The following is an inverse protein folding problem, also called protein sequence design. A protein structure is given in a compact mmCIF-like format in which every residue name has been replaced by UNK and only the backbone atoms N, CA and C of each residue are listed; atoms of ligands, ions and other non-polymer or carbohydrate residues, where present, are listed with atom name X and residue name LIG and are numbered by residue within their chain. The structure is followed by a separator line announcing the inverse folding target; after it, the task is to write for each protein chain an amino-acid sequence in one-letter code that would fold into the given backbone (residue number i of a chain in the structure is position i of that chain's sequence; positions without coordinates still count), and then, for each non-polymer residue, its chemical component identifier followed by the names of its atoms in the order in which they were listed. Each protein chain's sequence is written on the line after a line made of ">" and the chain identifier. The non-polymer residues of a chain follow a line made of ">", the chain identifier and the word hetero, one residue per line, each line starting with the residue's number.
data_IF_365369558207
#
_entry.id   IF_365369558207
#
_cell.length_a   1.000
_cell.length_b   1.000
_cell.length_c   1.000
_cell.angle_alpha   90.00
_cell.angle_beta   90.00
_cell.angle_gamma   90.00
#
_symmetry.space_group_name_H-M   'P 1'
#
loop_
_entity.id
_entity.type
_entity.pdbx_description
1 polymer ?
#
# COMPACT_ATOMS: atom_id res chain seq x y z
N UNK A 1 37.90 17.09 -11.83
CA UNK A 1 37.00 17.66 -11.46
C UNK A 1 35.77 17.13 -12.11
N UNK A 2 34.92 16.29 -11.77
CA UNK A 2 34.05 15.39 -12.23
C UNK A 2 33.19 14.36 -11.13
N UNK A 3 31.95 14.35 -10.82
CA UNK A 3 31.60 13.24 -9.60
C UNK A 3 31.29 12.04 -10.73
N UNK A 4 31.24 11.14 -9.89
CA UNK A 4 30.15 11.25 -8.98
C UNK A 4 30.65 9.76 -7.86
N UNK A 5 29.30 9.92 -6.76
CA UNK A 5 28.82 8.60 -6.84
C UNK A 5 27.17 9.01 -5.66
N UNK A 6 26.58 8.77 -5.70
CA UNK A 6 25.05 8.54 -5.83
C UNK A 6 25.45 7.96 -4.18
N UNK A 7 25.31 8.39 -3.28
CA UNK A 7 25.37 7.92 -1.99
C UNK A 7 23.61 7.38 -1.57
N UNK A 8 23.32 5.99 -1.74
CA UNK A 8 22.29 5.21 -1.51
C UNK A 8 22.97 5.14 0.19
N UNK A 9 21.69 4.71 1.24
CA UNK A 9 21.10 4.58 2.02
C UNK A 9 21.22 5.84 3.09
N UNK A 10 19.89 6.13 3.61
CA UNK A 10 19.61 6.08 4.65
C UNK A 10 18.41 5.32 4.93
N UNK A 11 18.52 3.65 5.01
CA UNK A 11 17.52 3.29 6.26
C UNK A 11 16.41 3.69 6.84
N UNK A 12 15.07 3.61 5.64
CA UNK A 12 14.60 2.40 5.89
C UNK A 12 14.37 1.60 7.65
N UNK A 13 13.18 2.06 8.48
CA UNK A 13 12.69 1.50 9.64
C UNK A 13 11.53 2.05 10.23
N UNK A 14 11.75 3.77 10.06
CA UNK A 14 10.74 4.78 10.18
C UNK A 14 9.90 5.55 9.26
N UNK A 15 9.92 4.95 7.94
CA UNK A 15 8.94 5.99 7.13
C UNK A 15 8.26 4.87 6.71
N UNK A 16 6.79 5.46 6.98
CA UNK A 16 5.55 5.39 6.96
C UNK A 16 5.08 4.75 5.36
N UNK A 17 4.98 3.58 5.08
CA UNK A 17 5.22 3.22 3.85
C UNK A 17 4.79 3.69 2.59
N UNK A 18 5.29 4.10 1.29
CA UNK A 18 4.67 4.69 0.29
C UNK A 18 3.03 3.87 -0.22
N UNK A 19 2.42 4.61 -1.18
CA UNK A 19 0.96 4.15 -1.45
C UNK A 19 1.28 2.52 -2.46
N UNK A 20 2.34 2.75 -3.28
CA UNK A 20 3.63 1.39 -4.08
C UNK A 20 3.47 0.78 -3.29
N UNK A 21 4.33 0.72 -1.96
CA UNK A 21 4.53 -0.04 -1.01
C UNK A 21 3.41 -1.00 -0.86
N UNK A 22 2.37 -0.52 -0.26
CA UNK A 22 0.82 -1.23 0.25
C UNK A 22 0.67 -1.52 -1.08
N UNK A 23 0.65 -1.38 -2.27
CA UNK A 23 0.12 -1.91 -3.44
C UNK A 23 0.96 -3.66 -3.66
N UNK A 24 2.40 -3.34 -3.32
CA UNK A 24 2.93 -4.35 -3.45
C UNK A 24 2.79 -5.66 -2.29
N UNK A 25 2.49 -5.22 -1.30
CA UNK A 25 1.95 -6.18 0.01
C UNK A 25 0.83 -6.51 -0.08
N UNK A 26 0.52 -6.10 -0.81
CA UNK A 26 -1.48 -6.41 -1.01
C UNK A 26 -1.62 -7.43 -2.18
N UNK A 27 -0.54 -7.29 -2.93
CA UNK A 27 -0.20 -7.86 -4.36
C UNK A 27 0.34 -9.39 -3.83
N UNK A 28 0.86 -8.95 -3.29
CA UNK A 28 2.00 -10.40 -2.31
C UNK A 28 0.92 -11.42 -1.17
N UNK A 29 0.13 -10.55 -0.88
CA UNK A 29 -1.22 -11.19 0.16
C UNK A 29 -2.46 -11.56 -0.73
N UNK A 30 -2.50 -11.50 -1.40
CA UNK A 30 -3.60 -11.88 -2.76
C UNK A 30 -2.87 -11.88 -4.10
N UNK A 31 -2.23 -12.74 -4.14
CA UNK A 31 -1.53 -13.47 -5.24
C UNK A 31 -2.71 -13.77 -6.57
N UNK A 32 -3.88 -14.25 -5.88
CA UNK A 32 -5.23 -14.72 -7.37
C UNK A 32 -5.77 -13.18 -7.18
N UNK A 33 -6.00 -12.71 -6.64
CA UNK A 33 -6.27 -10.81 -7.01
C UNK A 33 -5.60 -10.68 -8.59
N UNK A 34 -6.14 -9.93 -9.22
CA UNK A 34 -5.20 -9.16 -10.62
C UNK A 34 -5.07 -7.79 -9.99
N UNK A 35 -3.87 -7.62 -10.38
CA UNK A 35 -2.89 -6.35 -9.42
C UNK A 35 -3.39 -5.00 -9.90
N UNK A 36 -3.93 -5.33 -11.31
CA UNK A 36 -5.05 -3.53 -11.23
C UNK A 36 -5.99 -3.71 -10.83
N UNK A 37 -6.78 -4.72 -10.30
CA UNK A 37 -7.95 -4.58 -9.70
C UNK A 37 -7.38 -3.78 -8.44
N UNK A 38 -6.06 -4.12 -7.58
CA UNK A 38 -5.81 -4.04 -6.08
C UNK A 38 -4.95 -2.51 -6.09
N UNK A 39 -4.74 -2.23 -7.30
CA UNK A 39 -4.33 -0.80 -7.64
C UNK A 39 -5.41 0.17 -7.65
N UNK A 40 -6.70 -0.68 -8.17
CA UNK A 40 -7.95 0.57 -8.64
C UNK A 40 -8.47 0.13 -6.82
N UNK A 41 -8.76 -0.37 -6.13
CA UNK A 41 -9.16 -0.17 -4.50
C UNK A 41 -8.67 0.49 -3.50
N UNK A 42 -6.79 0.54 -3.70
CA UNK A 42 -6.18 1.28 -3.22
C UNK A 42 -6.36 2.65 -3.66
N UNK A 43 -6.47 2.93 -4.72
CA UNK A 43 -6.65 4.18 -5.43
C UNK A 43 -7.96 5.23 -4.67
N UNK A 44 -8.71 4.52 -5.13
CA UNK A 44 -10.05 4.61 -4.09
C UNK A 44 -9.89 4.81 -2.86
N UNK A 45 -9.66 3.94 -1.64
CA UNK A 45 -9.29 4.24 -0.61
C UNK A 45 -8.41 5.20 -0.48
N UNK A 46 -7.29 5.40 -0.99
CA UNK A 46 -6.31 6.93 -0.66
C UNK A 46 -7.21 8.29 -1.00
N UNK A 47 -8.01 8.21 -2.32
CA UNK A 47 -8.86 9.64 -2.49
C UNK A 47 -9.77 9.93 -1.33
N UNK A 48 -10.26 8.68 -0.87
CA UNK A 48 -11.44 8.66 0.06
C UNK A 48 -10.58 9.79 1.65
N UNK A 49 -9.29 9.25 1.72
CA UNK A 49 -8.70 10.34 3.02
C UNK A 49 -7.97 11.23 2.07
N UNK A 50 -7.68 11.44 1.44
CA UNK A 50 -6.73 12.37 0.91
C UNK A 50 -7.52 13.78 0.84
N UNK A 51 -8.34 14.01 1.70
CA UNK A 51 -8.64 15.50 2.08
C UNK A 51 -8.12 16.30 3.16
N UNK A 52 -7.02 15.73 3.76
CA UNK A 52 -6.29 16.21 4.83
C UNK A 52 -4.67 16.94 4.31
N UNK A 53 -4.25 17.82 5.67
CA UNK A 53 -2.75 17.98 5.47
C UNK A 53 -2.20 17.21 6.41
N UNK A 54 -2.43 15.99 7.03
CA UNK A 54 -1.78 15.27 7.52
C UNK A 54 -1.78 13.87 6.89
N UNK A 55 -0.85 13.41 5.89
CA UNK A 55 -0.77 12.20 5.39
C UNK A 55 -0.35 11.23 5.92
N UNK A 56 0.17 11.12 7.03
CA UNK A 56 1.19 10.19 8.10
C UNK A 56 0.50 8.86 7.67
N UNK A 57 -0.64 8.90 8.75
CA UNK A 57 -1.33 7.57 8.44
C UNK A 57 -1.87 6.83 7.48
N UNK A 58 -2.02 7.44 6.31
CA UNK A 58 -2.81 7.25 5.19
C UNK A 58 -2.63 5.95 4.88
N UNK A 59 -1.37 5.52 4.29
CA UNK A 59 -1.01 4.52 4.04
C UNK A 59 -1.54 3.19 4.58
N UNK A 60 -1.22 3.43 5.89
CA UNK A 60 -1.83 2.25 6.39
C UNK A 60 -3.71 1.76 6.31
N UNK A 61 -4.03 3.03 6.50
CA UNK A 61 -5.00 3.14 6.97
C UNK A 61 -5.89 2.37 5.01
N UNK A 62 -5.53 2.81 4.00
CA UNK A 62 -5.41 2.34 2.84
C UNK A 62 -5.60 0.92 3.17
N UNK A 63 -4.10 0.70 3.78
CA UNK A 63 -3.84 -0.67 3.82
C UNK A 63 -5.06 -1.72 4.05
N UNK A 64 -5.34 -0.91 5.38
CA UNK A 64 -6.66 -1.96 6.29
C UNK A 64 -8.01 -1.69 5.36
N UNK A 65 -8.22 -0.64 4.89
CA UNK A 65 -9.72 -0.68 3.64
C UNK A 65 -9.35 -1.26 2.67
N UNK A 66 -8.44 -1.08 1.90
CA UNK A 66 -8.37 -2.48 0.71
C UNK A 66 -8.30 -3.83 1.47
N UNK A 67 -7.54 -4.28 2.15
CA UNK A 67 -7.52 -5.68 2.76
C UNK A 67 -8.92 -6.14 2.80
N UNK A 68 -9.53 -5.08 3.18
CA UNK A 68 -11.49 -5.91 3.98
C UNK A 68 -12.00 -5.83 2.36
N UNK A 69 -11.72 -4.73 2.02
CA UNK A 69 -12.70 -4.49 0.58
C UNK A 69 -12.59 -6.10 -0.62
N UNK A 70 -10.92 -6.39 -0.43
CA UNK A 70 -10.54 -7.92 -1.36
C UNK A 70 -11.34 -8.87 -0.89
N UNK A 71 -11.26 -8.92 0.85
CA UNK A 71 -12.18 -9.88 1.26
C UNK A 71 -13.29 -9.99 1.17
N UNK A 72 -13.66 -9.11 1.28
CA UNK A 72 -15.31 -9.50 0.60
C UNK A 72 -15.93 -9.57 -0.59
N UNK A 73 -15.14 -8.52 -1.55
CA UNK A 73 -15.33 -9.00 -3.18
C UNK A 73 -15.00 -10.26 -3.76
N UNK A 74 -13.63 -11.21 -2.82
CA UNK A 74 -13.36 -12.56 -3.37
C UNK A 74 -14.01 -13.39 -2.23
N UNK A 75 -14.92 -13.05 -1.30
CA UNK A 75 -15.02 -14.20 -0.61
C UNK A 75 -13.75 -15.02 0.70
N UNK A 76 -13.07 -14.14 0.67
CA UNK A 76 -12.38 -14.26 1.52
C UNK A 76 -11.99 -14.59 3.04
N UNK A 77 -12.43 -15.17 4.05
CA UNK A 77 -12.46 -15.39 5.17
C UNK A 77 -11.19 -15.45 5.12
N UNK A 78 -10.53 -14.28 6.40
CA UNK A 78 -9.01 -15.07 6.91
C UNK A 78 -9.40 -16.18 8.00
N UNK A 79 -9.38 -17.04 7.17
CA UNK A 79 -8.48 -18.01 8.24
C UNK A 79 -7.29 -18.24 7.67
N UNK A 80 -6.49 -18.17 9.23
CA UNK A 80 -4.85 -17.96 9.62
C UNK A 80 -4.71 -16.67 9.59
N UNK A 81 -4.16 -15.62 10.69
CA UNK A 81 -3.37 -15.96 11.87
C UNK A 81 -3.65 -15.45 12.95
#
# INVERSE_FOLDING_TARGET
>A
MTGPLHTDNVTDAAKEPSIDQVVDRLVTRFPHVPRLHIVWIVGEEFEALDEGRIRTFIPTLVERGARVRIQREFGLSTASD
#
